data_IF_080604969815
#
_entry.id   IF_080604969815
#
_cell.length_a   1.000
_cell.length_b   1.000
_cell.length_c   1.000
_cell.angle_alpha   90.00
_cell.angle_beta   90.00
_cell.angle_gamma   90.00
#
_symmetry.space_group_name_H-M   'P 1'
#
loop_
_entity.id
_entity.type
_entity.pdbx_description
1 polymer ?
#
# COMPACT_ATOMS: atom_id res chain seq x y z
N UNK A 1 2.98 15.64 -2.73
CA UNK A 1 2.94 15.53 -1.66
C UNK A 1 3.87 15.74 -0.49
N UNK A 2 3.77 16.50 0.99
CA UNK A 2 4.65 16.65 1.57
C UNK A 2 5.36 15.15 2.27
N UNK A 3 6.88 15.00 2.05
CA UNK A 3 7.57 14.01 2.70
C UNK A 3 7.37 13.47 3.98
N UNK A 4 7.34 14.61 4.64
CA UNK A 4 6.86 14.04 6.14
C UNK A 4 5.45 13.72 6.45
N UNK A 5 4.65 14.05 6.18
CA UNK A 5 3.08 14.28 6.08
C UNK A 5 2.76 12.53 5.31
N UNK A 6 3.51 12.33 4.49
CA UNK A 6 3.24 11.43 3.73
C UNK A 6 4.03 9.89 4.60
N UNK A 7 4.95 10.26 4.95
CA UNK A 7 5.81 9.04 6.23
C UNK A 7 4.79 8.86 7.56
N UNK A 8 4.14 9.91 7.64
CA UNK A 8 3.43 9.92 9.23
C UNK A 8 1.76 8.95 8.83
N UNK A 9 1.77 9.51 7.39
CA UNK A 9 0.64 8.39 6.91
C UNK A 9 0.72 6.80 6.53
N UNK A 10 2.47 6.60 6.18
CA UNK A 10 2.70 5.16 5.94
C UNK A 10 2.76 4.46 7.52
N UNK A 11 3.45 5.09 8.34
CA UNK A 11 3.68 4.76 10.23
C UNK A 11 2.10 4.36 10.82
N UNK A 12 1.13 5.57 10.82
CA UNK A 12 -0.18 5.24 11.24
C UNK A 12 -0.89 3.95 10.77
N UNK A 13 -0.98 3.28 9.16
CA UNK A 13 -1.57 3.18 8.62
C UNK A 13 -0.75 1.21 8.75
N UNK A 14 0.61 1.00 8.83
CA UNK A 14 1.27 0.22 9.41
C UNK A 14 1.37 -0.25 10.47
N UNK A 15 0.66 0.29 11.40
CA UNK A 15 0.53 0.40 12.83
C UNK A 15 -1.00 -0.08 13.19
N UNK A 16 -2.28 0.07 12.65
CA UNK A 16 -3.66 0.24 12.85
C UNK A 16 -3.92 -0.52 11.93
N UNK A 17 -3.55 -1.10 10.59
CA UNK A 17 -4.08 -1.74 9.43
C UNK A 17 -3.13 -2.98 8.87
N UNK A 18 -3.90 -3.81 9.26
CA UNK A 18 -3.11 -5.33 8.75
C UNK A 18 -2.68 -4.91 7.10
N UNK A 19 -3.85 -4.80 6.54
CA UNK A 19 -3.36 -4.77 5.21
C UNK A 19 -1.63 -4.19 4.76
N UNK A 20 -1.52 -3.30 5.95
CA UNK A 20 -0.06 -2.09 5.33
C UNK A 20 0.39 -3.07 6.47
N UNK A 21 0.77 -3.75 7.31
CA UNK A 21 1.80 -4.17 8.14
C UNK A 21 2.82 -5.12 7.27
N UNK A 22 4.01 -4.75 7.64
CA UNK A 22 4.84 -5.69 7.15
C UNK A 22 4.90 -7.10 6.73
N UNK A 23 4.58 -7.70 6.25
CA UNK A 23 4.50 -9.39 5.84
C UNK A 23 4.80 -9.90 4.99
N UNK A 24 5.88 -11.31 5.80
CA UNK A 24 6.29 -12.31 5.12
C UNK A 24 5.06 -13.01 3.72
N UNK A 25 5.93 -13.20 2.68
CA UNK A 25 5.38 -13.70 1.63
C UNK A 25 5.24 -15.51 2.15
N UNK A 26 4.35 -16.35 1.15
CA UNK A 26 4.46 -17.75 1.44
C UNK A 26 5.88 -18.46 1.45
N UNK A 27 6.90 -17.80 0.79
CA UNK A 27 7.94 -17.91 0.63
C UNK A 27 9.48 -18.08 1.98
N UNK A 28 8.69 -16.64 2.54
CA UNK A 28 9.43 -16.30 3.89
C UNK A 28 10.32 -15.31 3.47
N UNK A 29 9.90 -14.44 2.09
CA UNK A 29 10.15 -13.13 1.81
C UNK A 29 9.52 -12.32 2.39
N UNK A 30 10.06 -10.84 2.25
CA UNK A 30 9.38 -9.51 3.03
C UNK A 30 8.60 -9.28 1.66
N UNK A 31 7.01 -9.22 1.69
CA UNK A 31 6.44 -9.16 0.74
C UNK A 31 6.37 -7.51 0.61
N UNK A 32 5.45 -6.81 0.14
CA UNK A 32 5.18 -5.96 -0.31
C UNK A 32 5.31 -4.80 0.88
N UNK A 33 6.31 -3.52 0.95
CA UNK A 33 6.37 -2.83 1.97
C UNK A 33 5.34 -1.84 2.41
N UNK A 34 5.23 -0.88 3.42
CA UNK A 34 3.93 -0.28 3.44
C UNK A 34 4.29 0.58 2.70
N UNK A 35 5.10 1.35 2.38
CA UNK A 35 5.36 2.15 1.55
C UNK A 35 5.00 2.19 0.50
N UNK A 36 5.61 0.97 -0.40
CA UNK A 36 4.68 0.98 -1.44
C UNK A 36 3.59 0.73 -1.93
N UNK A 37 2.74 0.12 -0.58
CA UNK A 37 1.37 -0.08 -0.48
C UNK A 37 0.63 1.15 -0.51
N UNK A 38 1.37 2.07 0.29
CA UNK A 38 0.62 3.67 0.31
C UNK A 38 0.83 4.32 -1.21
N UNK A 39 2.01 4.35 -2.12
CA UNK A 39 2.70 5.26 -2.93
C UNK A 39 1.41 4.49 -3.49
N UNK A 40 1.04 3.19 -3.86
CA UNK A 40 -0.34 2.43 -5.31
C UNK A 40 -1.38 2.78 -4.54
N UNK A 41 -1.84 3.27 -3.23
CA UNK A 41 -3.02 3.48 -2.76
C UNK A 41 -3.32 4.78 -3.62
N UNK A 42 -2.15 5.74 -3.33
CA UNK A 42 -2.18 6.78 -3.23
C UNK A 42 -2.53 7.17 -4.85
N UNK A 43 -1.21 6.72 -5.48
CA UNK A 43 -1.35 6.33 -7.15
C UNK A 43 -3.00 6.59 -7.98
N UNK A 44 -3.69 5.54 -6.91
CA UNK A 44 -4.83 4.95 -8.11
C UNK A 44 -5.82 5.95 -7.20
N UNK A 45 -5.93 6.28 -6.34
CA UNK A 45 -6.73 7.55 -5.71
C UNK A 45 -6.93 8.76 -6.52
N UNK A 46 -5.25 9.38 -6.89
CA UNK A 46 -4.97 10.38 -7.50
C UNK A 46 -5.22 10.45 -9.48
N UNK A 47 -5.32 9.21 -9.64
CA UNK A 47 -5.55 8.57 -11.37
C UNK A 47 -6.81 8.53 -11.68
N UNK A 48 -7.62 8.41 -10.54
CA UNK A 48 -9.12 8.15 -10.76
C UNK A 48 -9.17 6.35 -10.97
N UNK A 49 -10.20 6.12 -10.06
CA UNK A 49 -10.05 4.22 -9.92
C UNK A 49 -10.09 3.81 -10.70
N UNK A 50 -9.46 3.30 -12.28
CA UNK A 50 -9.36 2.86 -12.90
C UNK A 50 -9.14 1.19 -12.56
N UNK A 51 -10.05 0.34 -12.45
CA UNK A 51 -10.05 -1.37 -11.05
C UNK A 51 -10.44 -1.38 -13.07
N UNK A 52 -9.69 -1.76 -13.68
CA UNK A 52 -9.71 -2.72 -14.77
C UNK A 52 -10.53 -3.80 -13.61
N UNK A 53 -11.68 -4.46 -14.29
CA UNK A 53 -12.83 -5.93 -13.81
C UNK A 53 -11.90 -6.86 -14.86
N UNK A 54 -10.60 -7.31 -14.43
CA UNK A 54 -10.17 -8.48 -15.08
C UNK A 54 -9.85 -8.83 -14.15
N UNK A 55 -10.55 -9.56 -13.13
CA UNK A 55 -10.41 -10.87 -12.38
C UNK A 55 -12.18 -11.68 -12.65
N UNK A 56 -11.65 -11.91 -14.31
CA UNK A 56 -12.03 -12.94 -14.51
C UNK A 56 -10.55 -14.22 -14.32
N UNK A 57 -10.35 -15.12 -13.39
CA UNK A 57 -9.99 -16.42 -13.68
C UNK A 57 -10.51 -17.19 -12.49
#
# INVERSE_FOLDING_TARGET
MNKSLFLYIVHRLSTEVEYFQPKEDATGRSGISPLQKCTAAIRQLANGGGVDPVDEY
#
